data_IF_329604153429
#
_entry.id   IF_329604153429
#
_cell.length_a   1.000
_cell.length_b   1.000
_cell.length_c   1.000
_cell.angle_alpha   90.00
_cell.angle_beta   90.00
_cell.angle_gamma   90.00
#
_symmetry.space_group_name_H-M   'P 1'
#
loop_
_entity.id
_entity.type
_entity.pdbx_description
1 polymer ?
#
# COMPACT_ATOMS: atom_id res chain seq x y z
N UNK A 1 -4.66 3.26 -39.59
CA UNK A 1 -3.24 3.82 -39.21
C UNK A 1 -3.56 5.09 -38.05
N UNK A 2 -3.39 4.55 -36.72
CA UNK A 2 -3.50 5.91 -35.94
C UNK A 2 -1.90 6.40 -35.68
N UNK A 3 -1.70 7.24 -35.85
CA UNK A 3 -0.37 8.09 -35.47
C UNK A 3 0.07 7.26 -34.10
N UNK A 4 1.16 6.62 -34.09
CA UNK A 4 2.48 6.74 -32.70
C UNK A 4 2.56 7.89 -32.08
N UNK A 5 2.54 9.17 -32.49
CA UNK A 5 3.07 10.27 -31.59
C UNK A 5 2.24 11.23 -30.91
N UNK A 6 1.20 10.87 -31.02
CA UNK A 6 -0.43 11.11 -29.83
C UNK A 6 0.09 10.88 -28.36
N UNK A 7 1.42 11.46 -27.83
CA UNK A 7 2.11 11.05 -26.76
C UNK A 7 1.84 12.56 -26.01
N UNK A 8 0.67 11.95 -25.25
CA UNK A 8 0.13 13.21 -24.13
C UNK A 8 0.34 14.76 -24.73
N UNK A 9 -0.45 15.88 -25.10
CA UNK A 9 -0.59 17.00 -25.49
C UNK A 9 -0.38 17.41 -23.42
N UNK A 10 0.55 18.33 -23.30
CA UNK A 10 0.75 19.25 -21.87
C UNK A 10 -0.44 19.36 -21.40
N UNK A 11 -1.23 18.20 -20.74
CA UNK A 11 -2.46 19.41 -20.04
C UNK A 11 -2.02 19.46 -19.05
N UNK A 12 -1.90 21.03 -18.42
CA UNK A 12 -2.07 21.87 -17.24
C UNK A 12 -2.39 21.00 -15.86
N UNK A 13 -1.56 21.07 -15.15
CA UNK A 13 -1.64 20.37 -13.35
C UNK A 13 -3.06 20.96 -12.48
N UNK A 14 -3.58 22.29 -12.96
CA UNK A 14 -4.75 22.60 -12.72
C UNK A 14 -5.86 22.44 -13.32
N UNK A 15 -6.07 21.64 -14.88
CA UNK A 15 -6.91 21.04 -15.33
C UNK A 15 -7.97 19.84 -14.38
N UNK A 16 -9.20 19.61 -14.81
CA UNK A 16 -9.65 19.11 -14.27
C UNK A 16 -9.16 17.44 -14.65
N UNK A 17 -9.58 15.80 -13.90
CA UNK A 17 -8.92 14.63 -14.30
C UNK A 17 -9.31 14.72 -15.40
N UNK A 18 -8.79 13.79 -16.28
CA UNK A 18 -9.17 13.31 -17.54
C UNK A 18 -9.82 11.61 -17.56
N UNK A 19 -10.63 11.37 -18.40
CA UNK A 19 -11.13 10.28 -17.96
C UNK A 19 -10.61 9.11 -17.84
N UNK A 20 -9.19 8.74 -18.52
CA UNK A 20 -8.04 8.01 -17.79
C UNK A 20 -7.66 7.61 -16.59
N UNK A 21 -7.51 9.45 -16.20
CA UNK A 21 -6.56 9.22 -15.16
C UNK A 21 -7.95 8.86 -14.01
N UNK A 22 -9.36 9.55 -13.79
CA UNK A 22 -10.32 8.95 -13.44
C UNK A 22 -10.65 7.11 -12.80
N UNK A 23 -10.21 6.85 -14.20
CA UNK A 23 -10.66 5.49 -14.43
C UNK A 23 -9.13 4.55 -13.55
N UNK A 24 -8.42 5.15 -13.80
CA UNK A 24 -7.10 4.32 -13.05
C UNK A 24 -7.55 4.88 -11.31
N UNK A 25 -8.16 5.76 -11.19
CA UNK A 25 -8.21 6.52 -9.38
C UNK A 25 -9.18 5.41 -8.96
N UNK A 26 -9.64 4.92 -9.43
CA UNK A 26 -11.15 4.04 -9.17
C UNK A 26 -10.68 2.69 -8.94
N UNK A 27 -9.87 2.13 -9.38
CA UNK A 27 -8.90 0.44 -8.94
C UNK A 27 -8.65 0.86 -7.72
N UNK A 28 -8.45 2.28 -6.99
CA UNK A 28 -7.54 2.24 -5.50
C UNK A 28 -9.11 2.00 -4.61
N UNK A 29 -10.32 2.62 -5.20
CA UNK A 29 -11.62 2.75 -4.35
C UNK A 29 -12.01 0.94 -4.11
N UNK A 30 -11.42 -0.14 -5.58
CA UNK A 30 -11.23 -0.95 -4.82
C UNK A 30 -10.60 -2.44 -4.34
N UNK A 31 -9.61 -2.06 -4.51
CA UNK A 31 -8.17 -2.59 -3.67
C UNK A 31 -7.97 -2.48 -2.03
N UNK A 32 -8.87 -0.94 -1.96
CA UNK A 32 -8.50 -1.30 -0.32
C UNK A 32 -9.75 -1.47 0.25
N UNK A 33 -10.72 -2.20 -0.15
CA UNK A 33 -11.87 -2.73 0.39
C UNK A 33 -11.18 -3.87 1.31
N UNK A 34 -10.31 -4.86 0.66
CA UNK A 34 -9.90 -5.71 0.76
C UNK A 34 -8.81 -5.48 2.01
N UNK A 35 -7.69 -4.04 1.34
CA UNK A 35 -6.51 -4.38 3.05
C UNK A 35 -7.34 -4.27 4.01
N UNK A 36 -8.50 -3.23 3.85
CA UNK A 36 -9.05 -2.88 5.53
C UNK A 36 -9.85 -3.84 5.68
N UNK A 37 -10.41 -5.08 4.98
CA UNK A 37 -10.96 -6.38 5.45
C UNK A 37 -10.03 -7.05 6.46
N UNK A 38 -8.68 -7.12 5.29
CA UNK A 38 -7.97 -8.18 6.09
C UNK A 38 -7.34 -7.46 7.49
N UNK A 39 -7.25 -5.73 7.52
CA UNK A 39 -6.48 -5.64 8.61
C UNK A 39 -7.50 -5.63 9.69
N UNK A 40 -8.79 -5.59 9.67
CA UNK A 40 -9.66 -5.54 10.83
C UNK A 40 -10.72 -7.17 10.89
N UNK A 41 -10.96 -7.51 9.96
CA UNK A 41 -11.88 -8.96 10.34
C UNK A 41 -11.32 -10.01 10.02
N UNK A 42 -10.36 -10.36 9.07
CA UNK A 42 -9.67 -11.64 8.53
C UNK A 42 -8.66 -11.95 9.69
N UNK A 43 -8.30 -11.24 10.43
CA UNK A 43 -7.20 -11.90 11.73
C UNK A 43 -8.40 -12.54 12.71
N UNK A 44 -9.55 -11.60 13.15
CA UNK A 44 -10.55 -12.40 13.97
C UNK A 44 -11.36 -13.61 13.60
N UNK A 45 -11.75 -13.46 12.05
CA UNK A 45 -11.78 -15.06 11.90
C UNK A 45 -11.18 -15.93 11.85
N UNK A 46 -9.83 -15.99 11.37
CA UNK A 46 -8.29 -16.41 11.03
C UNK A 46 -8.48 -17.22 12.89
N UNK A 47 -8.32 -16.49 13.95
CA UNK A 47 -8.69 -16.50 15.52
C UNK A 47 -9.60 -17.87 15.59
N UNK A 48 -10.89 -17.71 15.04
CA UNK A 48 -12.10 -18.52 15.24
C UNK A 48 -11.32 -20.28 14.74
N UNK A 49 -10.93 -20.03 13.82
CA UNK A 49 -10.47 -21.06 12.93
C UNK A 49 -9.64 -21.89 13.72
N UNK A 50 -8.73 -21.25 14.62
CA UNK A 50 -7.35 -21.54 14.84
C UNK A 50 -7.15 -23.20 16.48
N UNK A 51 -6.79 -23.85 16.25
CA UNK A 51 -6.60 -25.04 17.48
C UNK A 51 -6.55 -24.30 18.90
N UNK A 52 -7.15 -24.56 20.12
CA UNK A 52 -6.91 -23.98 21.39
C UNK A 52 -5.81 -23.45 21.48
N UNK A 53 -4.64 -24.16 21.21
CA UNK A 53 -3.62 -24.46 21.80
C UNK A 53 -2.51 -23.28 20.49
N UNK A 54 -3.14 -23.23 19.45
CA UNK A 54 -2.31 -22.07 18.70
C UNK A 54 -2.25 -20.41 18.84
N UNK A 55 -1.21 -20.52 18.38
CA UNK A 55 -0.55 -18.67 18.63
C UNK A 55 -1.01 -17.79 17.01
N UNK A 56 -2.04 -17.25 17.07
CA UNK A 56 -2.41 -16.73 16.24
C UNK A 56 -1.37 -15.42 16.02
N UNK A 57 -0.67 -14.79 16.58
CA UNK A 57 0.07 -13.74 16.53
C UNK A 57 1.44 -13.98 15.28
N UNK A 58 2.16 -15.22 15.95
CA UNK A 58 2.95 -15.54 15.73
C UNK A 58 2.88 -16.29 13.51
N UNK A 59 1.50 -16.98 14.24
CA UNK A 59 1.10 -17.69 12.69
C UNK A 59 0.78 -16.38 11.51
N UNK A 60 0.00 -15.41 11.55
CA UNK A 60 -0.43 -14.14 11.02
C UNK A 60 0.58 -13.61 10.39
N UNK A 61 1.57 -13.52 11.31
CA UNK A 61 2.95 -12.43 11.40
C UNK A 61 3.28 -13.74 10.20
N UNK A 62 4.01 -15.12 10.57
CA UNK A 62 4.53 -15.95 9.27
C UNK A 62 3.78 -15.73 7.53
N UNK A 63 2.54 -15.85 7.91
CA UNK A 63 1.30 -15.55 6.88
C UNK A 63 1.75 -14.53 6.02
N UNK A 64 2.02 -13.52 6.61
CA UNK A 64 2.60 -12.21 5.54
C UNK A 64 4.00 -12.29 5.71
N UNK A 65 4.85 -12.66 6.50
CA UNK A 65 6.08 -12.69 5.71
C UNK A 65 6.45 -13.49 4.70
N UNK A 66 5.52 -14.92 4.62
CA UNK A 66 5.70 -15.44 3.50
C UNK A 66 5.34 -14.64 2.16
N UNK A 67 4.12 -14.29 2.26
CA UNK A 67 3.39 -13.21 1.09
C UNK A 67 4.09 -12.40 0.74
N UNK A 68 5.09 -11.47 1.93
CA UNK A 68 6.01 -10.62 1.35
C UNK A 68 7.06 -10.38 0.90
N UNK A 69 7.79 -11.84 1.03
CA UNK A 69 9.10 -12.27 0.60
C UNK A 69 8.45 -12.75 -0.98
N UNK A 70 7.42 -13.50 -0.95
CA UNK A 70 7.29 -14.12 -2.68
C UNK A 70 6.84 -12.61 -3.09
N UNK A 71 6.28 -11.91 -3.22
CA UNK A 71 6.41 -10.45 -3.90
C UNK A 71 7.49 -9.91 -3.62
N UNK A 72 8.25 -9.77 -3.20
CA UNK A 72 9.71 -9.29 -3.16
C UNK A 72 10.66 -10.08 -3.88
N UNK A 73 10.29 -11.17 -3.89
CA UNK A 73 11.21 -11.91 -4.64
C UNK A 73 10.53 -11.92 -6.46
N UNK A 74 9.40 -12.12 -6.82
CA UNK A 74 8.70 -12.15 -8.03
C UNK A 74 8.61 -10.79 -8.83
N UNK A 75 8.32 -9.71 -7.84
CA UNK A 75 7.60 -8.51 -8.60
C UNK A 75 9.00 -7.86 -9.63
N UNK A 76 10.30 -8.28 -9.18
CA UNK A 76 11.07 -7.17 -10.00
C UNK A 76 11.24 -8.63 -11.21
N UNK A 77 11.01 -9.73 -11.11
CA UNK A 77 11.33 -10.57 -12.19
C UNK A 77 10.42 -10.48 -13.13
N UNK A 78 9.03 -10.53 -12.74
CA UNK A 78 7.62 -10.33 -13.50
C UNK A 78 7.94 -9.05 -14.18
N UNK A 79 8.57 -7.65 -12.86
CA UNK A 79 8.28 -6.68 -13.67
C UNK A 79 9.01 -6.54 -14.65
N UNK A 80 10.22 -7.53 -14.98
CA UNK A 80 10.98 -7.10 -16.39
C UNK A 80 10.06 -7.56 -17.84
N UNK A 81 9.27 -8.70 -17.53
CA UNK A 81 9.08 -9.45 -18.41
C UNK A 81 7.86 -8.13 -19.11
N UNK A 82 6.78 -7.84 -17.88
CA UNK A 82 5.78 -7.10 -18.01
C UNK A 82 6.13 -5.29 -18.98
N UNK A 83 7.44 -5.04 -18.55
CA UNK A 83 7.77 -4.03 -19.28
C UNK A 83 7.70 -4.45 -21.19
N UNK A 84 7.78 -5.43 -21.83
CA UNK A 84 7.11 -6.13 -22.49
C UNK A 84 5.76 -5.31 -23.60
N UNK A 85 5.47 -5.05 -24.37
CA UNK A 85 4.77 -4.74 -24.87
C UNK A 85 3.27 -5.50 -24.59
N UNK A 86 2.25 -4.95 -24.25
CA UNK A 86 1.22 -5.99 -23.55
C UNK A 86 1.19 -7.05 -22.59
N UNK A 87 2.25 -6.85 -21.97
CA UNK A 87 2.33 -7.76 -21.11
C UNK A 87 1.84 -7.41 -19.64
N UNK A 88 2.27 -5.98 -19.09
CA UNK A 88 1.77 -5.54 -18.24
C UNK A 88 -0.02 -5.68 -17.67
N UNK A 89 -0.81 -5.37 -18.28
CA UNK A 89 -1.98 -5.77 -18.33
C UNK A 89 -2.45 -7.41 -18.19
N UNK A 90 -1.52 -7.83 -18.82
CA UNK A 90 -1.61 -10.02 -18.33
C UNK A 90 -1.58 -9.86 -16.94
N UNK A 91 -0.42 -10.03 -16.34
CA UNK A 91 0.21 -9.75 -15.24
C UNK A 91 -0.26 -9.15 -14.09
N UNK A 92 -0.61 -8.01 -14.39
CA UNK A 92 -2.17 -7.25 -13.83
C UNK A 92 -3.39 -7.58 -13.39
N UNK A 93 -3.66 -8.63 -14.47
CA UNK A 93 -5.05 -9.83 -14.47
C UNK A 93 -4.54 -10.77 -13.96
N UNK A 94 -3.76 -11.16 -13.65
CA UNK A 94 -3.26 -12.72 -13.41
C UNK A 94 -3.15 -12.54 -11.72
N UNK A 95 -3.03 -11.88 -11.40
CA UNK A 95 -2.56 -11.33 -9.78
C UNK A 95 -4.12 -10.98 -9.21
N UNK A 96 -4.63 -9.71 -9.87
CA UNK A 96 -6.14 -9.42 -9.30
C UNK A 96 -7.28 -10.55 -9.35
N UNK A 97 -6.62 -11.69 -10.79
CA UNK A 97 -7.20 -12.42 -10.22
C UNK A 97 -7.27 -13.93 -9.15
N UNK A 98 -6.02 -13.65 -9.03
CA UNK A 98 -5.58 -14.59 -8.09
C UNK A 98 -6.30 -13.98 -6.57
N UNK A 99 -6.39 -12.76 -6.07
CA UNK A 99 -6.54 -12.02 -5.44
C UNK A 99 -8.27 -12.45 -5.48
N UNK A 100 -8.83 -12.01 -6.06
CA UNK A 100 -10.59 -12.10 -6.55
C UNK A 100 -10.65 -13.49 -5.83
N UNK A 101 -10.49 -14.51 -6.66
CA UNK A 101 -10.56 -16.35 -6.56
C UNK A 101 -10.01 -16.24 -4.87
N UNK A 102 -9.05 -15.95 -4.55
CA UNK A 102 -8.84 -16.56 -3.32
C UNK A 102 -9.63 -15.81 -2.30
N UNK A 103 -10.17 -14.35 -2.43
CA UNK A 103 -10.69 -13.72 -1.18
C UNK A 103 -12.33 -14.23 -1.42
N UNK A 104 -12.72 -14.93 -2.50
CA UNK A 104 -14.00 -15.77 -2.77
C UNK A 104 -13.80 -17.29 -1.95
N UNK A 105 -12.81 -17.36 -2.43
CA UNK A 105 -12.40 -18.71 -1.56
C UNK A 105 -12.64 -19.09 -0.09
N UNK A 106 -11.87 -17.95 0.51
CA UNK A 106 -12.14 -17.40 2.31
C UNK A 106 -13.61 -17.58 2.31
N UNK A 107 -14.79 -17.70 1.72
CA UNK A 107 -15.85 -17.66 1.90
C UNK A 107 -16.83 -18.99 2.34
N UNK A 108 -15.83 -19.84 1.73
CA UNK A 108 -15.71 -21.87 2.04
C UNK A 108 -15.72 -21.96 3.51
N UNK A 109 -16.36 -23.36 3.93
CA UNK A 109 -16.27 -23.70 5.35
C UNK A 109 -14.41 -24.34 5.46
N UNK A 110 -13.31 -24.03 5.31
CA UNK A 110 -12.20 -24.02 5.20
C UNK A 110 -11.67 -24.25 7.08
N UNK A 111 -10.73 -25.33 6.93
CA UNK A 111 -10.15 -25.57 8.40
C UNK A 111 -9.11 -24.68 8.51
N UNK A 112 -8.49 -24.47 9.45
CA UNK A 112 -7.25 -23.20 9.75
C UNK A 112 -6.07 -23.31 9.00
N UNK A 113 -5.31 -24.79 8.36
CA UNK A 113 -4.26 -24.55 7.35
C UNK A 113 -5.18 -24.11 6.26
N UNK A 114 -5.57 -24.54 5.25
CA UNK A 114 -6.65 -24.11 4.22
C UNK A 114 -7.02 -22.95 4.10
N UNK A 115 -7.25 -22.22 5.20
CA UNK A 115 -7.50 -20.67 5.59
C UNK A 115 -6.64 -20.09 5.03
N UNK A 116 -5.42 -20.08 6.05
CA UNK A 116 -4.01 -19.38 5.90
C UNK A 116 -3.24 -19.33 4.56
N UNK A 117 -3.41 -20.50 3.65
CA UNK A 117 -2.71 -20.72 2.72
C UNK A 117 -3.73 -20.19 1.33
N UNK A 118 -5.00 -19.92 1.82
CA UNK A 118 -5.98 -18.98 1.08
C UNK A 118 -5.89 -17.16 1.23
N UNK A 119 -5.50 -17.18 2.47
CA UNK A 119 -5.47 -15.78 2.42
C UNK A 119 -3.17 -15.12 2.09
N UNK A 120 -2.86 -16.21 2.23
CA UNK A 120 -1.36 -16.27 1.82
C UNK A 120 -1.71 -15.69 0.19
N UNK A 121 -2.18 -16.30 -0.25
CA UNK A 121 -2.34 -15.94 -2.12
C UNK A 121 -3.67 -14.76 -2.59
N UNK A 122 -4.09 -14.56 -1.52
CA UNK A 122 -4.81 -13.42 -2.02
C UNK A 122 -4.04 -12.30 -1.41
N UNK A 123 -3.77 -12.44 -0.34
CA UNK A 123 -2.22 -10.82 -0.06
C UNK A 123 -1.32 -11.19 -0.99
N UNK A 124 -0.76 -11.82 -2.03
CA UNK A 124 0.14 -12.12 -2.75
C UNK A 124 -0.51 -12.01 -4.40
N UNK A 125 -2.09 -12.19 -4.40
CA UNK A 125 -2.82 -11.72 -5.23
C UNK A 125 -3.03 -10.05 -5.06
N UNK A 126 -3.29 -9.96 -4.25
CA UNK A 126 -3.57 -7.92 -3.49
C UNK A 126 -1.72 -7.23 -4.82
N UNK A 127 -0.65 -7.83 -3.89
CA UNK A 127 0.00 -7.08 -3.50
C UNK A 127 0.65 -6.86 -5.09
N UNK A 128 0.74 -7.95 -5.74
CA UNK A 128 1.56 -8.53 -6.91
C UNK A 128 0.18 -7.26 -7.80
N UNK A 129 -0.76 -7.19 -8.14
CA UNK A 129 -1.44 -6.37 -9.19
C UNK A 129 -1.54 -5.11 -8.61
N UNK A 130 -0.88 -4.42 -7.34
CA UNK A 130 -0.76 -3.45 -6.63
C UNK A 130 0.60 -2.88 -7.61
N UNK A 131 1.72 -4.18 -7.53
CA UNK A 131 2.88 -3.13 -7.57
C UNK A 131 2.49 -3.08 -9.77
N UNK A 132 1.69 -3.83 -10.13
CA UNK A 132 1.82 -3.59 -12.03
C UNK A 132 0.45 -2.21 -11.92
N UNK A 133 -0.52 -2.23 -10.93
CA UNK A 133 -1.21 -1.05 -10.98
C UNK A 133 -0.40 0.71 -10.72
N UNK A 134 0.54 0.33 -10.19
CA UNK A 134 1.62 1.63 -9.43
C UNK A 134 2.10 1.98 -10.42
N UNK A 135 2.84 1.23 -11.44
CA UNK A 135 3.48 1.00 -12.48
C UNK A 135 2.52 2.06 -13.75
N UNK A 136 1.25 1.53 -13.30
CA UNK A 136 0.23 2.14 -14.68
C UNK A 136 0.18 3.49 -14.64
N UNK A 137 0.55 4.45 -13.42
CA UNK A 137 0.17 5.71 -13.14
C UNK A 137 1.23 6.43 -14.20
N UNK A 138 1.97 5.99 -14.62
CA UNK A 138 3.18 6.51 -15.85
C UNK A 138 2.51 6.48 -17.32
N UNK A 139 1.61 5.80 -17.29
CA UNK A 139 0.68 5.24 -18.30
C UNK A 139 -0.21 5.94 -18.61
N UNK A 140 -0.79 6.24 -17.38
CA UNK A 140 -2.09 6.90 -16.96
C UNK A 140 -2.38 8.47 -16.90
N UNK A 141 -1.41 9.11 -16.44
CA UNK A 141 -1.23 10.54 -16.90
C UNK A 141 0.07 11.14 -17.00
N UNK A 142 0.32 12.03 -17.25
CA UNK A 142 2.45 13.30 -17.38
C UNK A 142 2.36 13.35 -16.02
N UNK A 143 3.94 13.63 -16.06
CA UNK A 143 4.80 13.89 -15.00
C UNK A 143 4.42 14.98 -14.29
N UNK A 144 3.92 15.61 -14.66
CA UNK A 144 3.24 17.34 -14.09
C UNK A 144 2.45 17.36 -13.23
N UNK A 145 1.60 15.85 -13.50
CA UNK A 145 -0.02 15.78 -12.71
C UNK A 145 0.14 14.76 -11.85
N UNK A 146 1.45 13.74 -11.99
CA UNK A 146 1.36 12.39 -11.29
C UNK A 146 0.92 12.78 -9.77
N UNK A 147 1.31 13.21 -9.49
CA UNK A 147 1.83 13.85 -7.92
C UNK A 147 -0.04 13.92 -7.50
N UNK A 148 -0.61 14.99 -8.30
CA UNK A 148 -2.27 14.70 -7.97
C UNK A 148 -3.05 13.65 -8.45
N UNK A 149 -2.50 13.11 -9.69
CA UNK A 149 -3.60 11.70 -10.02
C UNK A 149 -3.59 10.49 -8.68
N UNK A 150 -1.96 10.52 -8.38
CA UNK A 150 -1.44 9.41 -7.34
C UNK A 150 -2.42 10.00 -5.67
N UNK A 151 -2.01 11.23 -5.38
CA UNK A 151 -3.07 11.56 -4.30
C UNK A 151 -4.37 11.47 -4.36
N UNK A 152 -5.08 11.80 -5.87
CA UNK A 152 -6.52 10.99 -5.36
C UNK A 152 -6.74 9.75 -5.48
N UNK A 153 -6.02 8.96 -6.22
CA UNK A 153 -6.18 7.47 -5.99
C UNK A 153 -5.96 7.16 -4.45
N UNK A 154 -5.25 7.29 -3.79
CA UNK A 154 -5.10 7.30 -2.54
C UNK A 154 -6.48 7.98 -1.17
N UNK A 155 -6.41 8.76 -1.92
CA UNK A 155 -7.59 9.62 -1.30
C UNK A 155 -9.22 8.98 -1.28
N UNK A 156 -9.44 8.50 -2.75
CA UNK A 156 -10.69 7.78 -3.05
C UNK A 156 -10.73 6.49 -2.70
N UNK A 157 -9.39 5.89 -2.42
CA UNK A 157 -9.67 4.26 -2.19
C UNK A 157 -9.92 4.29 -0.31
N UNK A 158 -9.12 5.53 0.30
CA UNK A 158 -9.34 5.69 1.66
C UNK A 158 -11.27 5.52 2.35
N UNK A 159 -11.43 6.68 1.26
CA UNK A 159 -12.93 6.82 1.86
C UNK A 159 -13.73 5.61 1.18
N UNK A 160 -13.62 5.17 -0.32
CA UNK A 160 -13.94 4.43 -1.23
C UNK A 160 -14.30 2.91 -0.24
N UNK A 161 -13.27 2.41 0.37
CA UNK A 161 -13.24 1.33 1.10
C UNK A 161 -13.74 1.19 2.34
N UNK A 162 -14.20 2.13 3.10
CA UNK A 162 -14.61 2.13 4.06
C UNK A 162 -16.53 1.77 3.88
N UNK A 163 -16.77 2.37 2.75
CA UNK A 163 -18.77 1.99 2.17
C UNK A 163 -18.60 0.41 2.37
N UNK A 164 -17.74 -0.16 1.65
CA UNK A 164 -18.12 -2.15 1.61
C UNK A 164 -17.89 -2.36 3.09
N UNK A 165 -16.35 -1.79 4.01
CA UNK A 165 -16.30 -2.04 5.29
C UNK A 165 -17.45 -1.90 6.05
N UNK A 166 -18.11 -0.98 5.99
CA UNK A 166 -19.36 -0.57 6.72
C UNK A 166 -20.54 -1.77 6.48
N UNK A 167 -20.88 -2.06 5.03
CA UNK A 167 -21.66 -2.97 5.04
C UNK A 167 -20.96 -4.08 5.49
N UNK A 168 -20.61 -4.32 5.59
CA UNK A 168 -19.73 -5.64 6.03
C UNK A 168 -19.34 -5.85 7.70
N UNK A 169 -19.50 -4.40 8.44
CA UNK A 169 -19.43 -4.79 9.45
C UNK A 169 -20.51 -4.78 10.26
N UNK A 170 -21.86 -4.19 9.61
CA UNK A 170 -23.20 -3.85 9.94
C UNK A 170 -23.87 -5.71 9.59
N UNK A 171 -23.34 -5.88 8.52
CA UNK A 171 -23.97 -7.90 8.29
C UNK A 171 -23.24 -8.84 9.41
N UNK A 172 -22.12 -8.08 10.08
CA UNK A 172 -21.55 -9.05 11.07
C UNK A 172 -22.42 -8.79 12.41
N UNK A 173 -22.21 -8.20 12.70
CA UNK A 173 -22.69 -7.34 13.76
C UNK A 173 -24.37 -7.75 13.98
N UNK A 174 -25.11 -6.93 13.33
CA UNK A 174 -26.65 -7.26 12.82
C UNK A 174 -26.93 -8.40 12.06
N UNK A 175 -26.25 -9.14 10.96
CA UNK A 175 -27.06 -10.17 10.55
C UNK A 175 -27.74 -11.35 11.44
N UNK A 176 -26.75 -11.67 12.60
CA UNK A 176 -27.84 -12.81 12.99
C UNK A 176 -28.58 -12.00 14.15
N UNK A 177 -29.03 -11.20 14.42
CA UNK A 177 -30.60 -10.24 14.97
C UNK A 177 -31.32 -10.42 13.31
N UNK A 178 -30.99 -9.50 12.28
CA UNK A 178 -31.95 -9.46 10.80
C UNK A 178 -32.06 -10.78 10.39
N UNK A 179 -31.37 -11.84 10.14
CA UNK A 179 -31.18 -12.50 8.91
C UNK A 179 -31.74 -14.20 9.26
N UNK A 180 -31.32 -14.37 10.77
CA UNK A 180 -31.19 -15.85 11.49
C UNK A 180 -29.45 -16.30 11.10
N UNK A 181 -28.76 -15.52 10.57
CA UNK A 181 -27.75 -16.03 9.95
C UNK A 181 -26.49 -16.22 11.60
N UNK A 182 -25.76 -17.51 11.10
CA UNK A 182 -24.68 -17.14 12.07
C UNK A 182 -24.34 -15.97 11.85
N UNK A 183 -22.69 -15.47 12.61
CA UNK A 183 -21.68 -14.79 12.27
C UNK A 183 -20.81 -14.86 11.78
N UNK A 184 -20.75 -16.08 11.45
CA UNK A 184 -19.34 -17.20 10.52
C UNK A 184 -20.38 -17.06 8.78
N UNK A 185 -21.01 -16.99 9.02
CA UNK A 185 -22.17 -17.26 7.85
C UNK A 185 -21.97 -15.70 7.34
N UNK A 186 -22.02 -14.79 8.03
CA UNK A 186 -22.29 -12.83 7.91
C UNK A 186 -21.05 -12.94 7.39
N UNK A 187 -19.84 -13.20 8.69
CA UNK A 187 -18.17 -13.39 8.32
C UNK A 187 -17.94 -13.40 6.24
N UNK A 188 -18.10 -14.70 6.06
CA UNK A 188 -17.94 -15.40 4.68
C UNK A 188 -18.71 -14.51 4.05
N UNK A 189 -20.04 -14.38 3.96
CA UNK A 189 -20.79 -13.45 3.10
C UNK A 189 -19.79 -11.71 3.09
N UNK A 190 -19.40 -11.49 3.63
CA UNK A 190 -18.23 -10.16 3.89
C UNK A 190 -16.95 -10.30 2.77
N UNK A 191 -16.38 -11.64 2.89
CA UNK A 191 -15.61 -11.76 1.86
C UNK A 191 -16.19 -11.74 0.05
N UNK A 192 -17.42 -12.55 0.28
CA UNK A 192 -17.90 -11.90 -1.51
C UNK A 192 -18.53 -10.74 -1.65
N UNK A 193 -18.93 -10.10 -0.60
CA UNK A 193 -18.65 -8.78 -0.81
C UNK A 193 -17.76 -7.80 -0.98
N UNK A 194 -16.74 -8.38 -0.32
CA UNK A 194 -15.14 -7.57 -1.16
C UNK A 194 -14.73 -7.68 -2.38
N UNK A 195 -15.07 -9.03 -2.34
CA UNK A 195 -14.87 -9.56 -4.03
C UNK A 195 -15.14 -9.32 -5.01
N UNK A 196 -16.81 -8.93 -4.85
CA UNK A 196 -17.47 -8.16 -5.67
C UNK A 196 -17.24 -6.77 -6.14
N UNK A 197 -16.94 -5.98 -5.00
CA UNK A 197 -16.61 -4.67 -5.09
C UNK A 197 -15.45 -4.43 -5.44
N UNK A 198 -14.37 -5.02 -5.35
CA UNK A 198 -12.95 -5.09 -6.13
C UNK A 198 -13.06 -5.44 -7.45
N UNK A 199 -13.78 -6.33 -7.89
CA UNK A 199 -14.07 -6.92 -9.69
C UNK A 199 -14.68 -5.28 -9.96
N UNK A 200 -15.97 -4.70 -9.55
CA UNK A 200 -16.86 -3.81 -9.66
C UNK A 200 -15.87 -2.68 -10.58
N UNK A 201 -15.05 -1.80 -9.38
CA UNK A 201 -14.19 -0.92 -9.40
C UNK A 201 -12.85 -1.24 -10.27
N UNK A 202 -12.18 -2.46 -10.36
CA UNK A 202 -11.26 -2.84 -11.51
C UNK A 202 -12.15 -2.47 -12.82
N UNK A 203 -13.07 -2.81 -12.65
CA UNK A 203 -13.59 -2.87 -14.67
C UNK A 203 -13.21 -1.71 -15.40
N UNK A 204 -13.81 -0.22 -14.71
CA UNK A 204 -13.41 0.96 -15.28
C UNK A 204 -11.87 1.02 -15.83
N UNK A 205 -10.94 0.14 -14.85
CA UNK A 205 -9.33 0.45 -15.30
C UNK A 205 -9.36 -0.66 -16.10
N UNK A 206 -9.89 -1.98 -16.58
CA UNK A 206 -9.73 -2.60 -17.75
C UNK A 206 -9.56 -2.02 -19.14
N UNK A 207 -11.55 -1.34 -19.07
CA UNK A 207 -11.80 -1.11 -20.63
C UNK A 207 -10.96 -0.05 -20.99
N UNK A 208 -10.61 1.23 -20.27
CA UNK A 208 -9.47 2.03 -20.73
C UNK A 208 -7.73 1.73 -20.45
N UNK A 209 -7.72 1.27 -19.67
CA UNK A 209 -5.80 0.98 -19.93
C UNK A 209 -5.49 0.81 -20.86
N UNK A 210 -4.19 1.73 -21.57
CA UNK A 210 -3.51 1.54 -23.00
C UNK A 210 -1.93 1.56 -22.34
N UNK A 211 -1.33 -0.07 -22.60
CA UNK A 211 0.43 0.40 -22.16
C UNK A 211 1.16 1.26 -22.68
N UNK A 212 1.41 2.52 -22.73
CA UNK A 212 2.03 3.61 -23.45
C UNK A 212 3.56 3.37 -23.58
N UNK A 213 4.02 3.11 -22.32
CA UNK A 213 5.69 2.98 -22.27
C UNK A 213 6.20 1.68 -22.07
N UNK A 214 6.69 0.77 -22.52
CA UNK A 214 7.20 -0.20 -23.32
C UNK A 214 8.73 -0.53 -23.92
N UNK A 215 9.41 -1.69 -23.48
CA UNK A 215 10.58 -1.90 -24.43
C UNK A 215 9.67 -2.76 -25.71
N UNK A 216 10.35 -2.37 -26.85
CA UNK A 216 9.99 -2.51 -27.80
C UNK A 216 10.28 -3.59 -28.66
N UNK A 217 10.99 -4.96 -27.85
CA UNK A 217 11.42 -5.94 -28.27
C UNK A 217 10.96 -7.31 -27.81
N UNK A 218 10.13 -7.12 -29.14
CA UNK A 218 9.16 -8.93 -28.73
C UNK A 218 9.93 -10.04 -29.09
N UNK A 219 10.82 -10.18 -29.55
CA UNK A 219 11.79 -11.45 -30.08
C UNK A 219 12.49 -11.62 -29.07
N UNK A 220 12.31 -11.48 -27.86
CA UNK A 220 12.90 -11.52 -26.60
C UNK A 220 12.67 -12.41 -25.52
N UNK A 221 11.67 -12.97 -25.66
CA UNK A 221 10.90 -13.25 -24.36
C UNK A 221 11.06 -14.66 -23.57
N UNK A 222 12.07 -15.23 -25.21
CA UNK A 222 12.64 -16.42 -24.47
C UNK A 222 14.39 -16.14 -23.92
N UNK A 223 14.45 -15.14 -24.24
CA UNK A 223 16.06 -14.64 -24.16
C UNK A 223 16.08 -13.96 -22.49
N UNK A 224 14.69 -13.15 -22.39
CA UNK A 224 14.34 -12.28 -21.42
C UNK A 224 14.30 -13.57 -20.12
N UNK A 225 13.66 -14.73 -20.33
CA UNK A 225 13.62 -15.65 -19.52
C UNK A 225 14.96 -16.21 -18.61
N UNK A 226 15.90 -16.41 -19.88
CA UNK A 226 17.07 -17.06 -19.26
C UNK A 226 18.23 -16.12 -18.72
N UNK A 227 17.96 -14.73 -19.26
CA UNK A 227 19.14 -13.54 -19.27
C UNK A 227 18.35 -12.59 -17.67
N UNK A 228 17.20 -13.03 -16.74
CA UNK A 228 16.70 -12.28 -15.78
C UNK A 228 17.06 -12.03 -14.69
N UNK A 229 18.00 -12.81 -14.21
CA UNK A 229 18.48 -12.74 -12.73
C UNK A 229 19.60 -11.60 -13.41
N UNK A 230 20.84 -11.96 -14.38
CA UNK A 230 21.93 -11.45 -15.05
C UNK A 230 21.50 -9.80 -14.92
N UNK A 231 20.06 -9.46 -15.43
CA UNK A 231 19.56 -8.41 -16.29
C UNK A 231 18.93 -7.90 -15.13
N UNK A 232 18.86 -8.34 -14.03
CA UNK A 232 17.96 -8.30 -12.31
C UNK A 232 19.08 -7.47 -11.95
N UNK A 233 20.10 -7.99 -12.07
CA UNK A 233 21.30 -7.57 -11.21
C UNK A 233 21.80 -5.98 -11.73
N UNK A 234 22.11 -5.96 -13.32
CA UNK A 234 22.63 -5.01 -14.13
C UNK A 234 21.31 -3.66 -13.84
N UNK A 235 20.33 -4.01 -13.50
CA UNK A 235 19.44 -2.98 -12.94
C UNK A 235 19.52 -2.32 -11.83
N UNK A 236 19.93 -3.30 -10.93
CA UNK A 236 20.18 -3.03 -9.56
C UNK A 236 21.24 -2.47 -9.23
N UNK A 237 22.36 -2.95 -10.70
CA UNK A 237 23.45 -1.52 -10.55
C UNK A 237 23.51 -0.20 -10.77
N UNK A 238 22.43 -0.04 -11.74
CA UNK A 238 21.80 0.86 -12.41
C UNK A 238 21.19 2.18 -11.47
N UNK A 239 20.29 1.62 -10.75
CA UNK A 239 19.52 2.14 -9.17
C UNK A 239 20.34 2.86 -8.98
N UNK A 240 21.59 1.65 -7.90
CA UNK A 240 22.50 1.98 -6.92
C UNK A 240 23.57 3.23 -7.71
N UNK A 241 23.85 2.96 -8.86
CA UNK A 241 24.91 4.51 -9.23
C UNK A 241 24.02 5.62 -10.12
N UNK A 242 22.85 5.67 -9.46
CA UNK A 242 21.48 6.80 -10.05
C UNK A 242 21.60 7.36 -8.77
N UNK A 243 22.64 8.26 -8.22
CA UNK A 243 22.22 8.72 -6.90
C UNK A 243 21.16 9.43 -6.06
N UNK A 244 20.56 10.31 -7.22
CA UNK A 244 19.64 10.80 -6.70
C UNK A 244 18.27 9.64 -6.29
N UNK A 245 18.29 8.86 -7.65
CA UNK A 245 16.89 7.31 -7.16
C UNK A 245 17.38 6.20 -5.72
N UNK A 246 18.64 6.31 -5.73
CA UNK A 246 19.11 5.40 -4.79
C UNK A 246 18.82 5.93 -2.88
N UNK A 247 19.52 7.46 -2.94
CA UNK A 247 18.89 8.05 -1.64
C UNK A 247 17.78 7.91 -1.66
N UNK A 248 16.83 8.62 -2.55
CA UNK A 248 15.39 8.08 -2.31
C UNK A 248 14.69 6.98 -1.98
N UNK A 249 15.56 5.54 -2.73
CA UNK A 249 14.73 4.53 -2.29
C UNK A 249 15.54 4.04 -0.46
N UNK A 250 16.55 4.22 -0.32
CA UNK A 250 17.05 4.50 1.09
C UNK A 250 16.28 5.11 1.91
N UNK A 251 15.89 6.39 1.93
CA UNK A 251 15.05 7.44 2.47
C UNK A 251 13.70 6.44 2.68
N UNK A 252 13.00 5.98 1.71
CA UNK A 252 11.57 5.37 1.45
C UNK A 252 11.64 4.26 2.22
N UNK A 253 12.55 3.62 2.22
CA UNK A 253 12.98 2.05 3.31
C UNK A 253 12.77 2.82 4.39
N UNK A 254 13.47 3.71 4.82
CA UNK A 254 13.27 4.05 6.33
C UNK A 254 12.06 4.81 6.63
N UNK A 255 11.48 5.82 6.00
CA UNK A 255 10.49 6.26 6.17
C UNK A 255 9.21 5.30 6.27
N UNK A 256 8.92 4.95 5.46
CA UNK A 256 7.94 4.01 5.32
C UNK A 256 7.85 2.83 6.10
N UNK A 257 9.08 2.10 6.59
CA UNK A 257 9.13 1.58 7.80
C UNK A 257 8.63 2.14 8.84
N UNK A 258 9.03 3.31 9.00
CA UNK A 258 8.38 4.44 10.36
C UNK A 258 6.81 4.39 10.43
N UNK A 259 6.38 4.51 9.75
CA UNK A 259 4.88 4.66 8.90
C UNK A 259 3.98 3.82 9.68
N UNK A 260 4.65 2.76 8.86
CA UNK A 260 3.71 0.91 8.47
C UNK A 260 3.74 1.01 10.20
N UNK A 261 5.13 0.84 10.86
CA UNK A 261 5.34 0.66 12.57
C UNK A 261 4.14 1.21 13.16
N UNK A 262 4.07 2.47 12.99
CA UNK A 262 3.12 3.34 13.60
C UNK A 262 1.84 3.01 13.25
N UNK A 263 1.72 2.56 12.04
CA UNK A 263 0.60 2.09 11.53
C UNK A 263 -0.12 0.48 12.57
N UNK A 264 0.79 -0.30 12.41
CA UNK A 264 0.65 -1.28 13.29
C UNK A 264 0.24 -1.60 14.46
N UNK A 265 1.64 -0.80 15.05
CA UNK A 265 1.59 -0.65 16.55
C UNK A 265 0.40 0.42 16.98
N UNK A 266 -0.35 1.10 16.59
CA UNK A 266 -1.13 1.86 17.31
C UNK A 266 -2.52 0.75 17.67
N UNK A 267 -3.07 0.02 17.01
CA UNK A 267 -3.95 -0.79 17.61
C UNK A 267 -3.11 -1.53 19.34
N UNK A 268 -2.47 -2.00 18.91
CA UNK A 268 -2.33 -3.00 20.16
C UNK A 268 -1.53 -2.17 21.16
N UNK A 269 -1.11 -0.47 21.16
CA UNK A 269 -0.74 0.54 22.01
C UNK A 269 -2.18 0.85 22.16
N UNK A 270 -2.89 1.15 21.64
CA UNK A 270 -4.42 0.99 21.94
C UNK A 270 -5.39 0.48 23.20
N UNK A 271 -4.63 -1.00 22.87
CA UNK A 271 -5.41 -2.05 23.40
C UNK A 271 -4.26 -2.14 25.15
N UNK A 272 -3.13 -2.17 25.09
CA UNK A 272 -2.28 -1.67 26.31
C UNK A 272 -3.07 -0.56 27.13
N UNK A 273 -3.49 0.73 26.77
CA UNK A 273 -4.18 1.96 27.28
C UNK A 273 -5.40 1.41 27.58
N UNK A 274 -5.95 0.22 27.74
CA UNK A 274 -7.68 -0.47 28.02
C UNK A 274 -8.71 -0.07 27.38
N UNK A 275 -8.27 0.68 25.71
CA UNK A 275 -9.39 1.29 25.10
C UNK A 275 -10.03 0.24 24.50
N UNK A 276 -11.32 0.47 24.50
CA UNK A 276 -12.29 -1.22 23.47
C UNK A 276 -11.78 -1.42 22.48
N UNK A 277 -11.85 -1.90 22.02
CA UNK A 277 -11.96 -2.78 20.86
C UNK A 277 -13.04 -1.79 19.63
N UNK A 278 -14.09 -2.27 20.39
CA UNK A 278 -15.03 -0.99 19.20
C UNK A 278 -14.39 0.62 18.99
N UNK A 279 -13.45 1.18 20.05
CA UNK A 279 -13.63 2.39 20.03
C UNK A 279 -11.51 2.02 18.93
N UNK A 280 -10.83 1.21 18.89
CA UNK A 280 -10.09 0.89 17.93
C UNK A 280 -10.68 0.59 16.88
N UNK A 281 -11.53 0.41 16.30
CA UNK A 281 -11.82 -0.09 14.98
C UNK A 281 -13.24 1.53 14.52
N UNK A 282 -13.31 2.36 15.38
CA UNK A 282 -14.15 3.56 14.89
C UNK A 282 -12.63 4.46 14.74
N UNK A 283 -11.71 4.16 15.63
CA UNK A 283 -10.31 5.38 15.20
C UNK A 283 -10.17 5.16 13.67
N UNK A 284 -10.25 3.39 13.20
CA UNK A 284 -9.27 3.61 12.22
C UNK A 284 -10.33 3.78 10.93
N UNK A 285 -11.87 3.98 11.35
CA UNK A 285 -12.31 4.74 10.10
C UNK A 285 -12.35 5.77 10.28
N UNK A 286 -12.45 6.80 11.33
CA UNK A 286 -11.68 7.97 11.76
C UNK A 286 -10.63 8.39 11.08
N UNK A 287 -9.96 7.51 10.49
CA UNK A 287 -8.05 7.80 10.14
C UNK A 287 -8.89 8.16 8.37
N UNK A 288 -9.26 6.71 8.23
CA UNK A 288 -9.80 6.92 6.72
C UNK A 288 -10.62 7.65 6.21
N UNK A 289 -11.22 8.51 6.77
CA UNK A 289 -12.09 9.87 6.66
C UNK A 289 -11.12 10.77 6.22
N UNK A 290 -10.55 11.25 7.57
CA UNK A 290 -9.40 12.00 7.52
C UNK A 290 -8.09 11.99 6.63
N UNK A 291 -8.16 10.89 5.80
CA UNK A 291 -6.71 10.18 5.03
C UNK A 291 -7.48 11.25 3.81
N UNK A 292 -8.66 10.46 3.87
CA UNK A 292 -9.04 11.72 2.53
C UNK A 292 -8.98 12.64 1.54
N UNK A 293 -9.58 13.82 2.72
CA UNK A 293 -9.30 15.41 2.30
C UNK A 293 -7.82 15.13 2.26
N UNK A 294 -7.19 14.85 3.27
CA UNK A 294 -5.51 15.48 3.09
C UNK A 294 -4.82 15.13 2.40
N UNK A 295 -4.83 13.71 1.58
CA UNK A 295 -4.11 13.50 0.76
C UNK A 295 -4.19 13.98 -0.81
N UNK A 296 -5.70 14.24 -0.66
CA UNK A 296 -5.80 15.17 -2.22
C UNK A 296 -5.12 16.45 -1.82
N UNK A 297 -5.41 17.44 -0.79
CA UNK A 297 -4.54 18.40 -0.22
C UNK A 297 -3.15 18.50 -0.61
N UNK A 298 -2.47 17.00 0.27
CA UNK A 298 -1.23 17.04 -0.15
C UNK A 298 -0.90 17.30 -1.47
N UNK A 299 -1.89 16.30 -2.64
CA UNK A 299 -1.05 16.23 -4.18
C UNK A 299 -1.29 17.69 -4.91
N UNK A 300 -2.39 18.76 -4.25
CA UNK A 300 -2.29 19.98 -4.56
C UNK A 300 -0.62 21.21 -4.20
N UNK A 301 -0.54 20.66 -2.81
CA UNK A 301 0.35 21.25 -2.20
C UNK A 301 1.81 21.03 -3.16
N UNK A 302 1.88 19.81 -3.29
CA UNK A 302 2.69 19.42 -3.78
C UNK A 302 3.23 19.60 -5.19
N UNK A 303 2.11 20.47 -6.06
CA UNK A 303 2.41 20.54 -7.46
C UNK A 303 2.41 22.03 -7.20
N UNK A 304 2.46 22.49 -6.00
CA UNK A 304 2.97 24.39 -5.90
C UNK A 304 4.26 24.51 -4.84
N UNK A 305 4.88 23.21 -4.72
CA UNK A 305 5.98 23.70 -3.28
C UNK A 305 6.77 22.41 -3.37
N UNK A 306 6.75 21.39 -4.76
CA UNK A 306 6.84 20.70 -5.27
C UNK A 306 7.46 19.08 -4.13
N UNK A 307 6.95 17.83 -4.86
CA UNK A 307 6.43 16.77 -4.28
C UNK A 307 7.71 16.13 -3.50
N UNK A 308 9.24 16.51 -3.61
CA UNK A 308 10.05 16.02 -2.19
C UNK A 308 9.91 16.74 -1.26
N UNK A 309 9.59 17.94 -1.47
CA UNK A 309 9.68 19.15 -0.06
C UNK A 309 8.32 18.48 0.78
N UNK A 310 7.18 17.97 0.01
CA UNK A 310 6.10 17.83 0.79
C UNK A 310 6.09 16.45 1.44
N UNK A 311 6.86 15.14 0.67
CA UNK A 311 7.65 14.42 1.57
C UNK A 311 8.16 14.36 3.01
N UNK A 312 9.72 15.61 2.68
CA UNK A 312 10.14 15.69 3.89
C UNK A 312 8.98 16.11 4.90
N UNK A 313 8.55 17.19 4.60
CA UNK A 313 7.08 18.09 5.39
C UNK A 313 6.46 16.48 6.50
N UNK A 314 5.92 15.67 5.74
CA UNK A 314 5.14 14.64 5.90
C UNK A 314 6.40 14.04 7.06
N UNK A 315 7.28 14.05 6.60
CA UNK A 315 8.20 13.27 7.64
C UNK A 315 9.08 13.43 8.72
N UNK A 316 8.57 14.85 9.06
CA UNK A 316 9.03 15.86 9.92
C UNK A 316 7.35 15.54 10.83
N UNK A 317 6.56 15.75 10.00
CA UNK A 317 5.01 15.38 10.88
C UNK A 317 5.11 14.00 11.42
N UNK A 318 5.66 13.46 10.91
CA UNK A 318 5.36 11.52 11.33
C UNK A 318 6.70 11.62 12.56
N UNK A 319 7.67 12.20 12.62
CA UNK A 319 8.62 12.28 14.07
C UNK A 319 7.83 13.20 14.86
N UNK A 320 7.34 13.94 14.70
CA UNK A 320 6.02 15.15 15.64
C UNK A 320 4.79 14.09 15.97
N UNK A 321 4.44 13.46 15.37
CA UNK A 321 3.59 12.14 15.71
C UNK A 321 4.20 11.10 16.88
N UNK A 322 5.77 10.51 16.69
CA UNK A 322 5.81 9.58 17.15
C UNK A 322 6.53 10.45 18.64
N UNK A 323 6.96 11.61 18.61
CA UNK A 323 7.37 12.05 19.34
C UNK A 323 6.11 12.18 20.73
N UNK A 324 4.55 12.76 20.05
CA UNK A 324 3.71 12.79 20.93
C UNK A 324 3.34 11.05 21.37
N UNK A 325 3.07 10.18 20.36
CA UNK A 325 3.09 9.10 20.89
C UNK A 325 3.92 8.62 22.21
N UNK A 326 4.82 8.91 22.17
CA UNK A 326 5.92 8.73 23.25
C UNK A 326 5.64 9.44 24.52
N UNK A 327 5.40 10.68 24.46
CA UNK A 327 5.51 10.97 25.85
C UNK A 327 4.05 11.79 25.83
N UNK A 328 3.00 11.65 25.43
CA UNK A 328 1.91 12.65 25.75
C UNK A 328 0.47 11.12 25.54
N UNK A 329 0.95 10.03 24.84
CA UNK A 329 -0.10 9.04 24.59
C UNK A 329 -0.50 8.07 26.03
N UNK A 330 -1.37 8.55 26.60
CA UNK A 330 -2.04 8.20 28.02
C UNK A 330 -3.13 8.00 28.54
N UNK A 331 -4.07 8.28 27.33
CA UNK A 331 -5.68 8.20 27.54
C UNK A 331 -6.50 8.13 26.24
N UNK A 332 -7.45 7.67 26.23
CA UNK A 332 -8.16 7.81 24.96
C UNK A 332 -8.54 8.61 24.18
N UNK A 333 -7.92 9.82 24.93
CA UNK A 333 -8.39 10.99 24.32
C UNK A 333 -7.10 11.53 23.30
N UNK A 334 -6.09 11.07 23.72
CA UNK A 334 -4.68 11.39 23.02
C UNK A 334 -5.02 10.52 21.69
N UNK A 335 -5.06 8.94 21.78
CA UNK A 335 -5.00 8.32 21.12
C UNK A 335 -6.12 8.41 20.20
N UNK A 336 -7.22 8.95 20.13
CA UNK A 336 -8.13 9.97 19.36
C UNK A 336 -7.12 11.25 18.47
N UNK A 337 -5.91 11.98 19.46
CA UNK A 337 -6.04 12.82 18.68
C UNK A 337 -4.83 12.41 17.58
N UNK A 338 -3.86 11.15 18.05
CA UNK A 338 -2.84 10.25 17.36
C UNK A 338 -3.61 9.83 15.96
N UNK A 339 -4.21 9.16 16.11
CA UNK A 339 -5.38 8.48 15.00
C UNK A 339 -5.62 9.96 14.20
N UNK A 340 -6.38 10.69 14.74
CA UNK A 340 -6.14 12.11 13.54
C UNK A 340 -5.05 12.34 12.33
N UNK A 341 -3.92 12.77 13.55
CA UNK A 341 -2.63 13.15 13.27
C UNK A 341 -2.02 11.83 11.85
N UNK A 342 -2.14 10.82 12.24
CA UNK A 342 -1.42 9.63 11.78
C UNK A 342 -2.49 9.74 10.09
N UNK A 343 -3.86 9.97 9.94
CA UNK A 343 -5.04 10.04 9.31
C UNK A 343 -4.42 10.99 8.01
N UNK A 344 -4.12 12.38 8.69
CA UNK A 344 -3.60 13.24 8.17
C UNK A 344 -2.15 12.83 6.94
N UNK A 345 -1.56 12.51 7.40
CA UNK A 345 0.03 12.22 6.68
C UNK A 345 0.28 11.09 6.17
N UNK A 346 -0.60 9.49 6.61
CA UNK A 346 -0.80 8.37 5.75
C UNK A 346 -0.40 8.10 4.22
N UNK A 347 -1.92 8.53 4.08
CA UNK A 347 -2.08 8.57 2.74
C UNK A 347 -1.56 9.63 1.74
N UNK A 348 -0.83 10.69 2.25
CA UNK A 348 -0.15 11.67 1.85
C UNK A 348 1.15 10.87 1.33
N UNK A 349 1.95 10.41 2.22
CA UNK A 349 3.53 10.31 2.45
C UNK A 349 3.61 9.08 1.27
N UNK A 350 2.50 8.07 1.11
CA UNK A 350 2.46 6.89 0.44
C UNK A 350 1.93 7.54 -1.28
N UNK A 351 1.44 8.28 -1.03
CA UNK A 351 0.66 8.76 -2.48
C UNK A 351 2.02 9.76 -3.25
N UNK A 352 2.70 10.37 -2.65
CA UNK A 352 3.55 11.37 -3.27
C UNK A 352 5.03 10.29 -3.31
N UNK A 353 5.48 8.97 -2.16
CA UNK A 353 6.14 8.32 -2.49
C UNK A 353 6.22 7.78 -3.99
N UNK A 354 4.83 7.05 -4.13
CA UNK A 354 4.88 6.61 -5.54
C UNK A 354 4.79 7.15 -6.78
N UNK A 355 4.19 8.39 -6.52
CA UNK A 355 4.33 9.77 -7.89
C UNK A 355 5.96 9.93 -8.07
N UNK A 356 6.43 10.43 -6.68
CA UNK A 356 8.24 11.18 -7.31
C UNK A 356 8.96 9.87 -7.59
N UNK A 357 8.76 8.58 -7.17
CA UNK A 357 9.58 7.34 -8.08
C UNK A 357 9.05 7.38 -9.32
N UNK A 358 7.93 7.28 -9.68
CA UNK A 358 7.28 7.27 -11.16
C UNK A 358 8.01 8.10 -11.99
N UNK A 359 8.15 9.54 -11.19
CA UNK A 359 9.14 11.04 -11.73
C UNK A 359 10.13 10.45 -12.25
N UNK A 360 10.90 9.34 -11.44
CA UNK A 360 12.41 9.64 -11.37
C UNK A 360 13.02 8.63 -12.17
N UNK A 361 12.45 7.48 -12.74
CA UNK A 361 12.80 6.45 -12.88
C UNK A 361 12.56 6.37 -14.69
N UNK A 362 13.01 5.36 -15.46
CA UNK A 362 13.28 5.61 -17.26
C UNK A 362 11.61 4.66 -17.45
N UNK A 363 10.92 5.19 -18.23
CA UNK A 363 9.07 5.10 -18.30
C UNK A 363 9.16 3.74 -18.60
N UNK A 364 10.30 3.18 -19.78
CA UNK A 364 9.98 1.86 -20.49
C UNK A 364 10.34 0.55 -19.64
N UNK A 365 11.19 0.80 -18.69
CA UNK A 365 11.21 -0.20 -17.43
C UNK A 365 10.72 0.39 -16.14
N UNK A 366 9.12 0.46 -16.39
CA UNK A 366 8.77 1.14 -15.06
C UNK A 366 8.06 -0.24 -14.06
N UNK A 367 8.05 -1.17 -15.13
CA UNK A 367 7.18 -2.32 -14.12
C UNK A 367 8.59 -3.06 -12.99
N UNK A 368 9.53 -3.42 -13.84
CA UNK A 368 10.83 -3.62 -13.09
C UNK A 368 11.82 -2.93 -12.09
N UNK A 369 11.26 -1.18 -12.58
CA UNK A 369 11.79 -0.51 -11.14
C UNK A 369 10.79 -0.53 -9.75
N UNK A 370 9.52 -0.45 -10.14
CA UNK A 370 8.38 -0.57 -9.22
C UNK A 370 8.66 -1.90 -8.84
N UNK A 371 8.85 -3.22 -9.32
CA UNK A 371 9.12 -4.45 -8.30
C UNK A 371 10.03 -4.02 -7.37
N UNK A 372 11.66 -3.17 -7.50
CA UNK A 372 12.25 -2.77 -6.66
C UNK A 372 11.72 -1.88 -5.41
N UNK A 373 10.63 -1.06 -6.47
CA UNK A 373 10.75 0.13 -4.97
C UNK A 373 9.39 -1.30 -4.08
N UNK A 374 9.14 -2.23 -4.61
CA UNK A 374 7.79 -3.02 -3.18
C UNK A 374 9.20 -4.17 -2.60
N UNK A 375 10.01 -4.18 -3.12
CA UNK A 375 11.48 -5.00 -2.33
C UNK A 375 11.18 -3.73 -0.79
N UNK A 376 11.72 -2.96 -0.88
CA UNK A 376 11.94 -1.75 -0.04
C UNK A 376 10.15 -1.48 0.59
N UNK A 377 9.42 -1.29 0.03
CA UNK A 377 8.17 -1.09 0.56
C UNK A 377 7.27 -2.31 1.33
N UNK A 378 7.54 -3.47 0.91
CA UNK A 378 7.03 -4.69 1.68
C UNK A 378 7.69 -5.31 2.82
N UNK A 379 9.00 -5.35 2.53
CA UNK A 379 10.11 -5.07 3.53
C UNK A 379 10.14 -4.46 4.85
N UNK A 380 9.62 -2.89 4.77
CA UNK A 380 9.46 -2.06 5.61
C UNK A 380 8.63 -2.66 7.04
N UNK A 381 8.42 -2.23 7.95
CA UNK A 381 8.10 -2.93 9.18
C UNK A 381 8.81 -3.95 10.01
N UNK A 382 10.25 -4.37 9.57
CA UNK A 382 10.94 -5.48 9.82
C UNK A 382 11.73 -4.25 11.14
N UNK A 383 12.08 -3.72 10.49
CA UNK A 383 13.51 -2.80 11.14
C UNK A 383 13.06 -2.16 12.20
N UNK A 384 11.41 -1.37 11.74
CA UNK A 384 10.89 -0.28 13.02
C UNK A 384 10.32 -1.25 13.96
N UNK A 385 9.58 -2.70 13.62
CA UNK A 385 8.87 -2.97 14.98
C UNK A 385 10.16 -4.10 15.73
N UNK A 386 11.20 -4.28 14.97
CA UNK A 386 12.23 -4.82 15.60
C UNK A 386 12.68 -3.89 16.97
N UNK A 387 12.92 -2.24 16.53
CA UNK A 387 13.16 -1.70 17.38
C UNK A 387 12.25 -1.69 18.70
N UNK A 388 11.55 -1.68 17.85
CA UNK A 388 9.85 -1.18 19.20
C UNK A 388 10.25 -2.16 20.31
N UNK A 389 9.94 -3.63 19.64
CA UNK A 389 10.17 -4.79 20.58
C UNK A 389 11.08 -4.82 21.53
N UNK A 390 12.44 -4.73 20.83
CA UNK A 390 13.65 -4.91 21.51
C UNK A 390 13.93 -3.57 22.36
N UNK A 391 13.78 -2.15 22.30
CA UNK A 391 13.61 -1.33 23.28
C UNK A 391 12.95 -1.63 24.51
N UNK A 392 11.56 -1.76 23.82
CA UNK A 392 10.72 -2.06 25.25
C UNK A 392 10.93 -3.32 26.08
N UNK A 393 11.59 -4.20 25.70
CA UNK A 393 12.20 -5.63 26.19
C UNK A 393 13.17 -5.04 27.34
N UNK A 394 14.42 -4.04 26.89
CA UNK A 394 15.01 -3.76 27.46
C UNK A 394 15.14 -3.14 28.33
N UNK A 395 14.39 -1.88 28.10
CA UNK A 395 13.90 -0.97 29.07
C UNK A 395 12.96 -0.75 30.25
N UNK A 396 12.05 -1.87 29.80
CA UNK A 396 10.18 -2.14 30.34
C UNK A 396 9.30 -0.86 29.67
N UNK A 397 9.83 -0.42 28.86
CA UNK A 397 9.10 1.33 29.17
C UNK A 397 8.51 1.14 27.06
N UNK A 398 7.13 1.01 27.01
CA UNK A 398 6.43 0.97 25.57
C UNK A 398 6.54 2.30 24.81
N UNK A 399 7.15 3.57 26.06
CA UNK A 399 7.14 4.39 25.39
C UNK A 399 8.44 4.95 24.97
N UNK A 400 9.54 4.30 25.15
CA UNK A 400 10.47 4.10 25.37
C UNK A 400 10.57 3.27 23.39
N UNK A 401 10.02 2.21 23.42
CA UNK A 401 9.80 1.68 22.10
C UNK A 401 9.52 2.21 21.20
N UNK A 402 8.33 3.02 21.33
CA UNK A 402 7.92 3.83 20.29
C UNK A 402 8.76 4.84 19.64
N UNK A 403 9.22 5.61 20.81
CA UNK A 403 10.54 6.66 20.61
C UNK A 403 11.83 5.89 19.91
N UNK A 404 12.58 4.40 20.12
CA UNK A 404 13.07 4.46 19.00
C UNK A 404 12.68 4.46 17.03
N UNK A 405 11.53 4.71 16.99
CA UNK A 405 11.38 4.57 15.24
C UNK A 405 11.80 6.00 14.95
N UNK A 406 11.88 6.77 15.78
CA UNK A 406 12.25 8.86 15.49
C UNK A 406 13.74 8.29 15.20
N UNK A 407 14.45 7.36 15.48
CA UNK A 407 16.03 6.89 14.19
C UNK A 407 15.81 6.63 13.22
N UNK A 408 14.52 5.92 12.70
CA UNK A 408 14.28 5.58 10.97
C UNK A 408 13.99 6.86 10.57
N UNK A 409 13.21 7.91 11.07
CA UNK A 409 12.62 9.33 10.61
C UNK A 409 14.24 10.45 10.54
N UNK A 410 15.04 9.99 11.37
CA UNK A 410 16.06 10.87 11.50
C UNK A 410 16.99 10.15 10.33
N UNK A 411 17.00 8.87 10.02
CA UNK A 411 18.10 8.70 9.10
C UNK A 411 17.32 8.62 7.24
N UNK A 412 16.14 8.54 7.71
CA UNK A 412 15.09 8.81 6.40
C UNK A 412 15.40 10.72 5.98
N UNK A 413 15.61 11.09 6.88
CA UNK A 413 15.60 12.94 6.46
C UNK A 413 17.22 13.05 6.05
N UNK A 414 18.01 12.46 6.77
CA UNK A 414 19.15 12.40 6.36
C UNK A 414 19.95 12.73 4.82
N UNK A 415 19.03 11.32 4.43
CA UNK A 415 18.91 10.94 3.38
C UNK A 415 18.18 11.57 2.13
N UNK A 416 16.80 12.43 2.14
CA UNK A 416 16.44 13.18 1.75
C UNK A 416 16.55 14.59 1.70
N UNK A 417 16.87 15.25 2.94
CA UNK A 417 18.05 16.43 2.73
C UNK A 417 19.76 16.27 1.96
N UNK A 418 20.11 14.88 2.08
CA UNK A 418 21.38 14.96 0.72
C UNK A 418 20.72 14.77 0.05
N UNK A 419 20.25 14.16 -0.58
CA UNK A 419 19.12 14.12 -2.25
C UNK A 419 19.41 15.61 -3.06
N UNK A 420 19.50 15.09 -4.15
CA UNK A 420 19.58 16.08 -5.65
C UNK A 420 17.93 15.95 -5.76
N UNK A 421 16.93 16.82 -6.18
CA UNK A 421 15.94 16.77 -6.74
C UNK A 421 15.77 16.57 -8.35
N UNK A 422 16.04 15.74 -8.90
CA UNK A 422 15.73 15.34 -10.31
C UNK A 422 14.89 16.47 -11.19
N UNK A 423 13.90 16.27 -10.13
CA UNK A 423 12.56 17.12 -10.91
C UNK A 423 12.53 18.28 -10.91
N UNK A 424 13.36 18.98 -9.95
CA UNK A 424 13.49 20.45 -10.36
C UNK A 424 14.47 21.35 -11.00
N UNK A 425 15.33 20.58 -11.87
CA UNK A 425 16.22 21.05 -12.73
C UNK A 425 15.89 20.41 -14.24
#
# INVERSE_FOLDING_TARGET
MTDPTNVHEPVPQSAKLTAREKKWIIYDVGNSAFVLLSTAVIPIYAKSLMPADGNIVSAWGYAQTIASLVIALLMPLLGSIADVQGMKIKFFLGFFGTGVVTCCAMALPLTWLPFLVVYILATIGLNGSLTFYDSMLIDATSNERMDKVSSHGYGWGYIGSTVPFIFCIALIFGGPSLFDWSTVACTRASFIITAIWWVAFTIPLLTSYRQVHYRATRDQLGSAVRGTFSELAGTFGKIVKNKPLWMFMIAFFFYIDAVNTVISMSTSYGAELGIDSTQLVVALLVTQFVAFPCAILYGRLAGRFGCKVMITAAVVAYMCIVFFAAFFLKSAVEFWILAILVGMFQGSIQALSRSYYGKIIPKDHANEYYGFYDIFGKTASIIGTFLVATTTSLTGNASLGVLSIAVLLVAALVFLLLQKDPTRE
#
